data_IF_030629014590
#
_entry.id   IF_030629014590
#
_cell.length_a   1.000
_cell.length_b   1.000
_cell.length_c   1.000
_cell.angle_alpha   90.00
_cell.angle_beta   90.00
_cell.angle_gamma   90.00
#
_symmetry.space_group_name_H-M   'P 1'
#
loop_
_entity.id
_entity.type
_entity.pdbx_description
1 polymer ?
#
# COMPACT_ATOMS: atom_id res chain seq x y z
N UNK A 1 -0.07 24.44 -2.72
CA UNK A 1 -0.65 23.47 -2.51
C UNK A 1 0.43 22.55 -1.16
N UNK A 2 0.18 22.94 -0.13
CA UNK A 2 0.80 22.63 1.09
C UNK A 2 0.32 21.23 1.78
N UNK A 3 -0.86 20.86 1.37
CA UNK A 3 -1.00 19.39 1.99
C UNK A 3 -1.26 18.21 0.66
N UNK A 4 -1.19 18.45 0.06
CA UNK A 4 -1.83 17.06 -1.04
C UNK A 4 -0.85 15.90 -0.82
N UNK A 5 0.43 15.72 -0.35
CA UNK A 5 0.94 13.96 -0.30
C UNK A 5 0.40 14.05 0.91
N UNK A 6 -0.55 14.37 2.39
CA UNK A 6 -0.89 14.24 3.48
C UNK A 6 -2.37 13.54 2.65
N UNK A 7 -2.55 14.45 2.26
CA UNK A 7 -4.29 14.24 1.25
C UNK A 7 -3.96 12.91 0.80
N UNK A 8 -2.84 12.42 0.01
CA UNK A 8 -3.11 11.33 -0.80
C UNK A 8 -2.86 10.10 -0.08
N UNK A 9 -1.83 10.47 0.66
CA UNK A 9 -1.89 9.11 2.29
C UNK A 9 -2.88 8.88 3.37
N UNK A 10 -3.76 10.08 3.39
CA UNK A 10 -4.98 10.17 3.94
C UNK A 10 -6.34 9.23 3.38
N UNK A 11 -6.02 9.31 2.14
CA UNK A 11 -7.03 8.55 1.35
C UNK A 11 -6.60 7.24 1.55
N UNK A 12 -5.57 7.07 0.94
CA UNK A 12 -5.01 5.29 1.14
C UNK A 12 -5.27 5.09 2.81
N UNK A 13 -5.12 5.21 3.71
CA UNK A 13 -5.15 5.25 5.05
C UNK A 13 -6.75 5.08 5.14
N UNK A 14 -7.47 5.49 4.91
CA UNK A 14 -9.07 5.74 4.98
C UNK A 14 -9.60 4.12 3.98
N UNK A 15 -9.17 4.29 2.93
CA UNK A 15 -9.61 3.00 2.05
C UNK A 15 -9.02 1.61 2.81
N UNK A 16 -8.30 1.25 3.67
CA UNK A 16 -7.22 -0.15 4.28
C UNK A 16 -8.14 0.03 5.58
N UNK A 17 -8.49 0.81 6.32
CA UNK A 17 -9.29 1.07 7.53
C UNK A 17 -10.93 0.79 7.12
N UNK A 18 -11.15 1.22 6.26
CA UNK A 18 -13.03 1.03 5.59
C UNK A 18 -12.91 -0.77 5.27
N UNK A 19 -12.30 -0.94 4.42
CA UNK A 19 -11.55 -2.36 4.01
C UNK A 19 -11.83 -2.99 5.80
N UNK A 20 -10.51 -2.88 6.73
CA UNK A 20 -10.90 -3.84 8.23
C UNK A 20 -12.13 -4.12 8.58
N UNK A 21 -13.02 -2.97 8.46
CA UNK A 21 -14.06 -2.95 9.01
C UNK A 21 -15.10 -4.14 8.02
N UNK A 22 -14.34 -4.82 7.06
CA UNK A 22 -15.70 -5.62 5.85
C UNK A 22 -13.91 -6.56 5.15
N UNK A 23 -13.48 -7.11 6.43
CA UNK A 23 -12.54 -7.81 5.87
C UNK A 23 -12.54 -8.84 5.88
N UNK A 24 -13.85 -9.96 5.93
CA UNK A 24 -13.99 -10.81 5.88
C UNK A 24 -14.24 -10.96 4.08
N UNK A 25 -14.60 -10.24 3.12
CA UNK A 25 -14.64 -10.05 1.54
C UNK A 25 -12.85 -10.19 0.93
N UNK A 26 -11.73 -10.24 2.26
CA UNK A 26 -10.47 -9.76 1.73
C UNK A 26 -9.80 -11.05 2.00
N UNK A 27 -10.73 -11.66 2.65
CA UNK A 27 -9.62 -12.45 3.79
C UNK A 27 -9.58 -14.14 2.79
N UNK A 28 -8.92 -15.11 2.96
CA UNK A 28 -9.54 -16.52 3.00
C UNK A 28 -10.19 -17.40 3.61
N UNK A 29 -10.26 -17.41 4.62
CA UNK A 29 -11.15 -18.01 6.37
C UNK A 29 -11.81 -16.69 6.79
N UNK A 30 -12.90 -16.04 6.53
CA UNK A 30 -13.36 -15.36 7.00
C UNK A 30 -14.02 -15.41 8.69
N UNK A 31 -14.10 -16.43 8.72
CA UNK A 31 -14.87 -16.90 10.07
C UNK A 31 -13.52 -16.61 10.91
N UNK A 32 -11.95 -16.97 10.82
CA UNK A 32 -10.90 -17.57 11.86
C UNK A 32 -9.93 -16.23 11.10
N UNK A 33 -9.96 -16.23 10.79
CA UNK A 33 -8.43 -14.98 9.72
C UNK A 33 -9.10 -13.60 10.28
N UNK A 34 -7.84 -13.44 11.37
CA UNK A 34 -7.81 -11.58 11.42
C UNK A 34 -8.91 -11.44 12.63
N UNK A 35 -9.58 -12.55 13.05
CA UNK A 35 -10.87 -12.32 13.88
C UNK A 35 -10.47 -11.93 15.62
N UNK A 36 -8.64 -12.22 15.93
CA UNK A 36 -8.33 -11.77 17.14
C UNK A 36 -7.22 -10.74 17.01
N UNK A 37 -6.98 -10.07 18.26
CA UNK A 37 -6.05 -9.03 17.82
C UNK A 37 -4.44 -9.89 18.12
N UNK A 38 -3.81 -9.82 17.08
CA UNK A 38 -2.63 -10.22 17.09
C UNK A 38 -1.59 -8.57 16.56
N UNK A 39 0.16 -9.17 16.82
CA UNK A 39 0.70 -8.27 16.48
C UNK A 39 1.01 -7.29 14.95
N UNK A 40 0.30 -8.65 14.14
CA UNK A 40 0.55 -7.99 13.08
C UNK A 40 -1.13 -8.39 12.30
N UNK A 41 -1.91 -7.12 12.33
CA UNK A 41 -3.14 -6.97 12.01
C UNK A 41 -3.36 -7.40 10.59
N UNK A 42 -4.56 -7.34 9.89
CA UNK A 42 -4.86 -7.37 8.43
C UNK A 42 -4.40 -5.89 7.82
N UNK A 43 -4.81 -4.68 8.33
CA UNK A 43 -4.51 -3.29 8.19
C UNK A 43 -2.88 -3.22 7.81
N UNK A 44 -2.06 -3.47 9.20
CA UNK A 44 -0.63 -3.96 9.06
C UNK A 44 0.12 -4.93 7.93
N UNK A 45 -0.56 -5.66 7.25
CA UNK A 45 -0.15 -6.15 6.34
C UNK A 45 -0.60 -5.73 4.94
N UNK A 46 -1.27 -5.26 4.93
CA UNK A 46 -1.62 -4.31 3.83
C UNK A 46 -0.91 -3.42 3.66
N UNK A 47 -0.39 -2.52 4.61
CA UNK A 47 0.66 -0.92 4.77
C UNK A 47 2.03 -1.85 4.50
N UNK A 48 2.30 -2.82 4.72
CA UNK A 48 3.80 -3.62 4.67
C UNK A 48 3.85 -3.67 3.55
N UNK A 49 2.43 -4.39 2.44
CA UNK A 49 2.73 -4.71 1.24
C UNK A 49 2.66 -3.87 0.43
N UNK A 50 2.38 -2.60 0.78
CA UNK A 50 2.46 -1.39 0.39
C UNK A 50 3.79 -0.70 -0.20
N UNK A 51 4.25 -0.95 1.21
CA UNK A 51 5.52 0.29 1.74
C UNK A 51 6.65 -0.36 1.33
N UNK A 52 6.49 -1.70 0.82
CA UNK A 52 7.81 -2.40 1.13
C UNK A 52 9.06 -2.15 -0.19
N UNK A 53 10.41 -1.20 -0.13
CA UNK A 53 10.72 -0.58 -0.65
C UNK A 53 11.50 -1.92 -2.15
N UNK A 54 11.28 -3.05 -1.73
CA UNK A 54 12.55 -4.24 -2.83
C UNK A 54 13.56 -4.14 -1.60
N UNK A 55 13.67 -3.67 -0.40
CA UNK A 55 14.77 -4.68 0.42
C UNK A 55 14.60 -6.27 1.04
N UNK A 56 15.14 -6.95 1.54
CA UNK A 56 14.98 -8.21 2.57
C UNK A 56 13.82 -8.12 3.47
N UNK A 57 13.04 -9.08 3.23
CA UNK A 57 11.63 -8.78 4.44
C UNK A 57 12.19 -8.52 5.82
N UNK A 58 13.55 -8.98 6.11
CA UNK A 58 13.58 -8.71 7.94
C UNK A 58 13.68 -7.69 7.63
N UNK A 59 14.52 -6.84 7.01
CA UNK A 59 14.95 -5.35 6.98
C UNK A 59 13.87 -4.73 6.96
N UNK A 60 13.24 -5.05 5.73
CA UNK A 60 11.42 -4.01 5.80
C UNK A 60 10.23 -3.89 7.19
N UNK A 61 10.90 -5.06 8.04
CA UNK A 61 10.37 -5.56 9.05
C UNK A 61 10.53 -4.79 10.13
N UNK A 62 11.94 -4.51 10.66
CA UNK A 62 12.92 -3.76 11.30
C UNK A 62 12.27 -2.53 11.39
N UNK A 63 12.59 -2.17 10.17
CA UNK A 63 12.05 -0.33 10.09
C UNK A 63 10.77 0.11 10.05
N UNK A 64 9.83 -0.89 9.56
CA UNK A 64 8.33 -0.94 10.18
C UNK A 64 7.86 -0.74 11.31
N UNK A 65 8.94 -1.32 12.40
CA UNK A 65 8.09 -1.39 13.51
C UNK A 65 9.63 -0.58 14.66
N UNK A 66 10.12 -0.06 14.14
CA UNK A 66 11.19 1.17 14.45
C UNK A 66 12.34 0.40 15.37
N UNK A 67 12.90 -0.56 14.90
CA UNK A 67 13.75 -1.79 15.38
C UNK A 67 13.27 -2.25 16.49
N UNK A 68 12.17 -2.24 17.12
CA UNK A 68 11.60 -2.35 18.34
C UNK A 68 12.04 -4.05 18.68
N UNK A 69 12.07 -4.68 19.94
CA UNK A 69 12.45 -5.74 19.96
C UNK A 69 11.31 -6.88 19.89
N UNK A 70 10.03 -6.25 20.13
CA UNK A 70 8.57 -6.68 19.79
C UNK A 70 8.48 -6.94 18.28
N UNK A 71 9.41 -6.77 17.50
CA UNK A 71 9.51 -7.09 15.95
C UNK A 71 8.83 -8.42 15.58
N UNK A 72 8.04 -8.64 14.68
CA UNK A 72 7.91 -9.83 14.47
C UNK A 72 8.73 -10.69 13.31
N UNK A 73 8.46 -12.05 13.39
CA UNK A 73 9.53 -12.49 12.18
C UNK A 73 8.88 -12.31 10.95
N UNK A 74 9.60 -12.52 9.77
CA UNK A 74 9.39 -12.63 8.92
C UNK A 74 8.28 -13.91 8.10
N UNK A 75 9.03 -15.07 8.98
CA UNK A 75 7.76 -16.19 8.75
C UNK A 75 6.50 -15.70 9.60
N UNK A 76 6.57 -15.17 10.71
CA UNK A 76 4.68 -14.68 11.32
C UNK A 76 4.17 -13.95 10.37
N UNK A 77 4.87 -12.96 9.49
CA UNK A 77 4.76 -12.18 8.43
C UNK A 77 4.13 -12.85 7.33
N UNK A 78 4.60 -13.76 6.78
CA UNK A 78 4.37 -14.72 5.50
C UNK A 78 3.07 -15.50 5.89
N UNK A 79 3.10 -15.87 7.41
CA UNK A 79 1.79 -16.80 7.43
C UNK A 79 0.98 -15.69 7.59
N UNK A 80 0.62 -14.59 7.91
CA UNK A 80 -0.37 -13.45 8.02
C UNK A 80 -0.75 -12.98 6.81
N UNK A 81 0.40 -12.84 6.07
CA UNK A 81 -0.29 -12.52 4.17
C UNK A 81 -0.54 -13.39 3.51
N UNK A 82 -0.21 -14.72 3.62
CA UNK A 82 -1.23 -15.72 3.00
C UNK A 82 -2.73 -15.84 3.41
N UNK A 83 -3.01 -15.36 4.30
CA UNK A 83 -4.25 -15.22 4.65
C UNK A 83 -5.30 -13.97 3.93
N UNK A 84 -4.60 -13.27 3.37
CA UNK A 84 -5.04 -12.36 2.51
C UNK A 84 -5.29 -12.75 1.13
N UNK A 85 -6.13 -12.09 0.79
CA UNK A 85 -6.87 -13.11 -0.72
C UNK A 85 -6.07 -11.80 -1.59
N UNK A 86 -5.98 -11.80 -3.06
CA UNK A 86 -5.32 -10.70 -3.77
C UNK A 86 -6.25 -9.44 -4.43
N UNK A 87 -7.37 -10.47 -4.48
CA UNK A 87 -8.81 -9.45 -4.28
C UNK A 87 -8.25 -8.14 -3.65
N UNK A 88 -7.56 -8.26 -2.48
CA UNK A 88 -7.62 -6.91 -1.04
C UNK A 88 -6.74 -6.30 -1.83
N UNK A 89 -5.74 -6.08 -2.96
CA UNK A 89 -4.82 -5.61 -3.06
C UNK A 89 -5.22 -4.61 -4.42
N UNK A 90 -5.94 -5.47 -5.24
CA UNK A 90 -6.94 -5.33 -6.56
C UNK A 90 -7.98 -4.27 -6.28
N UNK A 91 -8.69 -4.51 -5.23
CA UNK A 91 -9.49 -3.55 -4.14
C UNK A 91 -9.23 -1.82 -3.87
N UNK A 92 -7.73 -1.90 -2.95
CA UNK A 92 -7.27 -1.04 -3.27
C UNK A 92 -6.72 -0.05 -4.43
N UNK A 93 -6.07 -0.32 -4.97
CA UNK A 93 -5.65 -0.14 -6.08
C UNK A 93 -6.64 0.80 -7.06
N UNK A 94 -7.91 -0.40 -7.27
CA UNK A 94 -8.95 0.27 -7.93
C UNK A 94 -9.38 1.40 -7.33
N UNK A 95 -10.30 1.66 -6.09
CA UNK A 95 -10.72 2.59 -5.50
C UNK A 95 -9.35 3.71 -5.35
N UNK A 96 -8.83 3.44 -5.01
CA UNK A 96 -7.64 4.52 -4.96
C UNK A 96 -7.11 5.15 -6.24
N UNK A 97 -7.33 4.73 -7.13
CA UNK A 97 -7.25 5.20 -8.54
C UNK A 97 -8.50 5.85 -8.80
N UNK A 98 -9.60 4.92 -8.11
CA UNK A 98 -10.96 6.04 -8.79
C UNK A 98 -11.04 6.93 -7.78
N UNK A 99 -10.54 7.05 -6.91
CA UNK A 99 -10.96 8.76 -6.06
C UNK A 99 -9.98 9.91 -6.78
N UNK A 100 -8.87 9.31 -7.77
CA UNK A 100 -8.45 11.02 -8.21
C UNK A 100 -8.79 10.96 -9.61
N UNK A 101 -10.58 10.30 -10.03
CA UNK A 101 -11.11 10.24 -11.27
C UNK A 101 -11.01 11.99 -11.57
N UNK A 102 -11.33 12.92 -10.81
CA UNK A 102 -11.25 14.11 -11.12
C UNK A 102 -10.02 14.74 -11.97
N UNK A 103 -8.91 14.13 -12.46
CA UNK A 103 -7.60 14.53 -12.35
C UNK A 103 -7.56 14.74 -14.17
N UNK A 104 -7.02 15.97 -14.90
CA UNK A 104 -6.85 16.17 -16.29
C UNK A 104 -5.94 14.49 -16.67
N UNK A 105 -6.61 13.89 -17.55
CA UNK A 105 -5.75 12.85 -18.46
C UNK A 105 -5.17 13.61 -19.40
N UNK A 106 -4.31 12.91 -19.92
CA UNK A 106 -3.03 13.62 -21.03
C UNK A 106 -3.26 12.25 -21.97
N UNK A 107 -3.79 12.43 -23.24
CA UNK A 107 -3.57 11.07 -23.87
C UNK A 107 -4.77 9.57 -23.60
N UNK A 108 -5.59 10.19 -22.98
CA UNK A 108 -5.93 9.00 -22.21
C UNK A 108 -5.71 8.42 -20.67
N UNK A 109 -4.33 8.92 -20.28
CA UNK A 109 -3.92 8.32 -19.48
C UNK A 109 -4.02 9.47 -18.34
N UNK A 110 -3.34 9.00 -16.75
CA UNK A 110 -3.93 10.09 -15.89
C UNK A 110 -2.29 9.86 -15.19
N UNK A 111 -1.68 11.37 -15.60
CA UNK A 111 -0.53 11.28 -14.82
C UNK A 111 -0.79 11.59 -13.10
N UNK A 112 -0.28 10.51 -12.28
CA UNK A 112 0.02 10.67 -11.27
C UNK A 112 1.32 10.83 -11.21
N UNK A 113 2.15 11.64 -10.82
CA UNK A 113 3.72 11.65 -10.97
C UNK A 113 3.33 12.15 -9.45
N UNK A 114 4.35 11.49 -8.50
CA UNK A 114 4.79 11.20 -7.17
C UNK A 114 6.38 11.48 -6.82
N UNK A 115 6.89 12.45 -7.41
CA UNK A 115 8.23 12.48 -7.32
C UNK A 115 9.58 11.75 -6.18
N UNK A 116 9.63 10.80 -6.90
CA UNK A 116 10.67 10.34 -6.05
C UNK A 116 11.33 9.22 -7.38
N UNK A 117 11.23 9.83 -8.77
CA UNK A 117 11.86 9.18 -9.91
C UNK A 117 12.78 9.94 -10.83
N UNK A 118 13.58 10.26 -10.80
CA UNK A 118 13.95 11.06 -11.99
C UNK A 118 13.60 10.58 -13.18
N UNK A 119 12.71 11.02 -14.05
CA UNK A 119 11.91 11.12 -15.28
C UNK A 119 13.51 11.62 -16.06
N UNK A 120 13.67 10.67 -16.76
CA UNK A 120 14.83 10.81 -17.78
C UNK A 120 14.63 10.76 -18.75
N UNK A 121 14.01 11.93 -19.29
CA UNK A 121 13.34 12.41 -20.21
C UNK A 121 14.75 12.29 -21.45
N UNK A 122 14.91 12.23 -22.58
CA UNK A 122 15.82 11.94 -23.99
C UNK A 122 15.69 13.76 -24.12
N UNK A 123 17.38 14.00 -23.76
CA UNK A 123 17.92 14.99 -24.39
C UNK A 123 17.10 15.34 -25.75
N UNK A 124 16.33 16.51 -26.16
CA UNK A 124 16.03 16.63 -27.55
C UNK A 124 17.11 17.60 -28.06
N UNK A 125 18.42 17.01 -29.00
CA UNK A 125 19.60 18.51 -29.43
C UNK A 125 19.18 18.88 -30.21
N UNK A 126 17.61 19.11 -30.67
CA UNK A 126 17.09 20.05 -31.55
C UNK A 126 16.88 21.30 -31.49
N UNK A 127 17.19 21.55 -30.08
CA UNK A 127 17.09 23.03 -30.12
C UNK A 127 18.36 24.40 -29.63
N UNK A 128 18.78 24.46 -30.68
CA UNK A 128 19.63 25.58 -30.75
C UNK A 128 19.37 26.76 -31.99
#
# INVERSE_FOLDING_TARGET
MSNYPCFIKSKLTSIINGMSLNKDQYVRNPKSDFTRKRKISFETVLNLLISMGGSNLNSELLNYYSFNTNTPTSSAFVQQRNKVLPKALEHIFNVFTQSFNNLKTYDGYRLLAFDGSDLHIHHNPKTL
#
